data_IF_628832589469
#
_entry.id   IF_628832589469
#
_cell.length_a   1.000
_cell.length_b   1.000
_cell.length_c   1.000
_cell.angle_alpha   90.00
_cell.angle_beta   90.00
_cell.angle_gamma   90.00
#
_symmetry.space_group_name_H-M   'P 1'
#
loop_
_entity.id
_entity.type
_entity.pdbx_description
1 polymer ?
#
# COMPACT_ATOMS: atom_id res chain seq x y z
N UNK A 1 19.61 0.99 -7.31
CA UNK A 1 18.14 1.11 -9.03
C UNK A 1 17.39 -0.23 -8.45
N UNK A 2 17.50 -1.49 -7.82
CA UNK A 2 16.64 -2.37 -7.45
C UNK A 2 16.08 -2.25 -6.11
N UNK A 3 17.10 -1.51 -4.83
CA UNK A 3 16.60 -1.14 -3.46
C UNK A 3 15.33 -0.15 -3.74
N UNK A 4 15.58 0.75 -4.53
CA UNK A 4 15.17 2.53 -4.67
C UNK A 4 13.56 2.13 -4.96
N UNK A 5 13.19 0.74 -6.06
CA UNK A 5 12.09 0.15 -6.46
C UNK A 5 11.10 -0.42 -5.23
N UNK A 6 12.42 -1.29 -4.44
CA UNK A 6 11.76 -1.90 -3.50
C UNK A 6 11.29 -0.89 -2.35
N UNK A 7 11.63 -0.32 -2.19
CA UNK A 7 11.48 0.75 -1.13
C UNK A 7 10.66 1.61 -1.26
N UNK A 8 10.27 2.08 -2.97
CA UNK A 8 8.64 2.85 -3.49
C UNK A 8 7.57 2.05 -3.12
N UNK A 9 7.67 0.57 -3.50
CA UNK A 9 6.63 -0.66 -3.38
C UNK A 9 6.19 -0.73 -1.92
N UNK A 10 7.32 -0.86 -0.84
CA UNK A 10 7.15 -0.39 0.68
C UNK A 10 6.44 0.61 0.88
N UNK A 11 6.48 1.59 0.63
CA UNK A 11 5.57 2.83 1.16
C UNK A 11 4.48 2.86 0.29
N UNK A 12 4.21 2.47 -0.87
CA UNK A 12 2.92 2.41 -1.57
C UNK A 12 2.15 1.42 -0.82
N UNK A 13 2.32 -0.03 -0.42
CA UNK A 13 1.94 -0.64 0.70
C UNK A 13 1.58 -0.51 1.91
N UNK A 14 2.39 0.57 2.72
CA UNK A 14 2.38 0.42 3.85
C UNK A 14 1.60 1.53 3.77
N UNK A 15 1.15 2.86 3.25
CA UNK A 15 0.31 3.64 2.73
C UNK A 15 -1.22 3.30 2.38
N UNK A 16 -1.59 1.74 1.88
CA UNK A 16 -2.51 1.29 1.50
C UNK A 16 -2.86 0.62 2.97
N UNK A 17 -1.72 -0.01 3.47
CA UNK A 17 -2.33 -1.17 4.70
C UNK A 17 -2.79 0.39 6.02
N UNK A 18 -2.23 1.14 6.18
CA UNK A 18 -2.29 3.13 7.00
C UNK A 18 -4.23 2.95 6.63
N UNK A 19 -4.47 3.33 5.46
CA UNK A 19 -5.77 3.77 4.89
C UNK A 19 -6.67 1.98 5.30
N UNK A 20 -6.42 0.96 5.00
CA UNK A 20 -7.19 -0.04 5.51
C UNK A 20 -7.33 -0.22 6.74
N UNK A 21 -6.26 -0.05 7.47
CA UNK A 21 -6.08 -0.22 9.11
C UNK A 21 -7.40 0.66 9.76
N UNK A 22 -8.03 1.40 9.37
CA UNK A 22 -9.32 2.25 9.65
C UNK A 22 -8.69 3.38 10.64
N UNK A 23 -7.34 3.61 10.83
CA UNK A 23 -7.00 5.16 11.51
C UNK A 23 -7.52 6.38 10.79
N UNK A 24 -8.09 6.11 9.46
CA UNK A 24 -8.95 7.34 9.08
C UNK A 24 -10.55 7.35 9.07
N UNK A 25 -10.89 6.59 9.85
CA UNK A 25 -11.94 6.06 10.50
C UNK A 25 -12.21 6.96 11.52
N UNK A 26 -11.97 7.71 12.22
CA UNK A 26 -11.65 8.52 13.53
C UNK A 26 -12.41 9.85 13.06
N UNK A 27 -12.88 10.44 11.89
CA UNK A 27 -12.91 11.46 11.55
C UNK A 27 -14.49 12.11 11.15
N UNK A 28 -15.19 10.98 10.52
CA UNK A 28 -16.67 11.09 10.71
C UNK A 28 -17.56 9.78 9.75
N UNK A 29 -18.34 9.43 11.12
CA UNK A 29 -20.16 9.16 10.59
C UNK A 29 -19.62 7.55 9.82
N UNK A 30 -20.57 7.28 9.09
CA UNK A 30 -21.27 5.56 8.95
C UNK A 30 -20.41 5.88 7.56
N UNK A 31 -19.60 4.32 7.55
CA UNK A 31 -19.05 3.09 6.63
C UNK A 31 -19.09 3.26 5.00
N UNK A 32 -20.59 3.64 5.31
CA UNK A 32 -20.86 3.81 3.98
C UNK A 32 -20.89 5.04 2.68
N UNK A 33 -20.55 6.27 3.81
CA UNK A 33 -20.57 7.70 3.09
C UNK A 33 -18.95 8.40 3.00
N UNK A 34 -17.65 7.68 3.18
CA UNK A 34 -16.62 8.39 3.67
C UNK A 34 -16.23 7.51 2.23
N UNK A 35 -16.65 8.18 0.94
CA UNK A 35 -16.54 8.11 -0.52
C UNK A 35 -14.82 8.49 -0.41
N UNK A 36 -14.48 9.46 0.13
CA UNK A 36 -13.14 9.68 0.33
C UNK A 36 -11.74 8.64 0.39
N UNK A 37 -11.94 8.36 1.77
CA UNK A 37 -11.79 6.91 1.72
C UNK A 37 -11.73 5.53 0.76
N UNK A 38 -12.64 5.25 0.45
CA UNK A 38 -12.70 4.39 -1.02
C UNK A 38 -12.02 4.69 -1.66
N UNK A 39 -12.46 5.78 -2.34
CA UNK A 39 -11.17 6.51 -3.17
C UNK A 39 -9.92 6.36 -3.24
N UNK A 40 -9.49 6.80 -2.14
CA UNK A 40 -7.74 7.01 -1.46
C UNK A 40 -7.39 5.06 -1.77
N UNK A 41 -8.42 4.48 -0.87
CA UNK A 41 -7.91 3.08 -1.10
C UNK A 41 -7.67 2.25 -2.61
N UNK A 42 -9.15 2.72 -3.34
CA UNK A 42 -9.11 2.22 -4.36
C UNK A 42 -7.80 2.62 -5.51
N UNK A 43 -7.66 4.21 -5.47
CA UNK A 43 -6.38 4.74 -5.93
C UNK A 43 -4.66 3.77 -5.48
N UNK A 44 -4.68 3.59 -4.41
CA UNK A 44 -3.31 3.25 -3.95
C UNK A 44 -3.41 1.57 -4.37
N UNK A 45 -4.40 1.01 -4.17
CA UNK A 45 -4.35 -0.26 -4.70
C UNK A 45 -4.17 -0.88 -6.17
N UNK A 46 -4.81 0.53 -7.24
CA UNK A 46 -4.13 0.73 -8.48
C UNK A 46 -2.99 0.95 -8.70
N UNK A 47 -2.29 2.30 -8.03
CA UNK A 47 -0.63 1.81 -7.91
C UNK A 47 0.23 0.80 -7.64
N UNK A 48 -0.15 -0.38 -6.47
CA UNK A 48 0.72 -0.81 -6.26
C UNK A 48 0.79 -1.85 -7.12
N UNK A 49 -0.41 -1.77 -8.07
CA UNK A 49 -0.56 -3.33 -8.78
C UNK A 49 0.65 -2.61 -10.49
N UNK A 50 0.15 -1.56 -10.93
CA UNK A 50 0.72 -0.59 -11.80
C UNK A 50 2.60 -0.74 -11.53
N UNK A 51 2.51 -0.35 -10.02
CA UNK A 51 4.44 -0.77 -9.56
C UNK A 51 4.63 -1.91 -9.68
N UNK A 52 3.86 -2.64 -9.52
CA UNK A 52 4.42 -4.64 -9.34
C UNK A 52 4.48 -4.99 -10.88
N UNK A 53 3.20 -4.35 -11.70
CA UNK A 53 3.76 -5.21 -13.06
C UNK A 53 5.00 -4.07 -13.86
N UNK A 54 5.18 -2.78 -13.57
CA UNK A 54 6.30 -1.81 -14.01
C UNK A 54 7.55 -2.75 -13.44
N UNK A 55 8.22 -3.37 -12.17
CA UNK A 55 8.77 -4.35 -11.43
C UNK A 55 8.98 -5.61 -12.22
N UNK A 56 8.01 -5.72 -13.41
CA UNK A 56 8.10 -7.34 -13.43
C UNK A 56 8.65 -7.07 -14.66
N UNK A 57 8.15 -5.78 -15.72
CA UNK A 57 8.30 -6.03 -16.78
C UNK A 57 10.28 -5.20 -17.11
N UNK A 58 10.59 -4.89 -16.04
CA UNK A 58 11.93 -4.76 -15.63
C UNK A 58 13.27 -5.65 -14.72
N UNK A 59 11.96 -6.92 -14.97
CA UNK A 59 12.79 -8.25 -14.24
C UNK A 59 13.64 -7.72 -12.50
N UNK A 60 12.99 -6.50 -11.96
CA UNK A 60 13.34 -6.22 -10.49
C UNK A 60 12.75 -7.11 -9.56
N UNK A 61 13.19 -7.87 -9.23
CA UNK A 61 12.65 -8.65 -7.88
C UNK A 61 12.15 -7.87 -7.08
N UNK A 62 10.39 -8.36 -6.62
CA UNK A 62 9.91 -8.30 -5.52
C UNK A 62 10.21 -8.47 -4.24
N UNK A 63 11.05 -8.01 -3.33
CA UNK A 63 11.30 -8.54 -1.82
C UNK A 63 10.03 -8.35 -0.89
N UNK A 64 9.93 -9.40 -0.30
CA UNK A 64 8.76 -9.40 0.51
C UNK A 64 9.35 -8.53 1.75
N UNK A 65 8.38 -7.58 2.36
CA UNK A 65 8.31 -7.56 3.39
C UNK A 65 8.10 -8.34 4.69
N UNK A 66 9.43 -9.46 5.05
CA UNK A 66 8.85 -10.04 5.90
C UNK A 66 8.38 -9.30 7.07
N UNK A 67 7.07 -10.03 7.96
CA UNK A 67 6.86 -9.22 8.78
C UNK A 67 8.10 -9.43 9.83
N UNK A 68 8.43 -8.26 10.28
CA UNK A 68 9.04 -8.12 11.21
C UNK A 68 8.47 -9.07 12.47
N UNK A 69 9.08 -10.13 12.85
CA UNK A 69 8.57 -11.05 13.85
C UNK A 69 9.10 -10.00 14.91
N UNK A 70 7.72 -9.52 15.24
CA UNK A 70 7.62 -8.76 16.70
C UNK A 70 8.10 -10.14 17.87
N UNK A 71 8.95 -10.61 17.59
CA UNK A 71 9.36 -11.82 18.81
C UNK A 71 9.55 -10.23 20.00
N UNK A 72 9.19 -10.59 21.24
CA UNK A 72 9.22 -10.00 22.60
C UNK A 72 8.85 -8.28 23.03
#
# INVERSE_FOLDING_TARGET
MIEWANRELSTLEGQLAFWKSGVARLVNGPYDNDTITKSVIDTLEKHVAEWRELMARHDIPVQQLLPSDREH
#
